data_IF_368941563269
#
_entry.id   IF_368941563269
#
_cell.length_a   1.000
_cell.length_b   1.000
_cell.length_c   1.000
_cell.angle_alpha   90.00
_cell.angle_beta   90.00
_cell.angle_gamma   90.00
#
_symmetry.space_group_name_H-M   'P 1'
#
loop_
_entity.id
_entity.type
_entity.pdbx_description
1 polymer ?
#
# COMPACT_ATOMS: atom_id res chain seq x y z
N UNK A 1 38.65 47.99 6.93
CA UNK A 1 38.22 46.41 7.88
C UNK A 1 36.74 46.45 8.22
N UNK A 2 35.10 48.19 8.46
CA UNK A 2 34.58 47.58 8.68
C UNK A 2 33.61 47.15 7.48
N UNK A 3 34.29 47.31 6.02
CA UNK A 3 33.43 46.86 4.64
C UNK A 3 33.68 45.27 4.55
N UNK A 4 35.13 45.04 4.77
CA UNK A 4 35.16 43.03 4.81
C UNK A 4 34.28 42.98 5.92
N UNK A 5 33.90 43.43 7.24
CA UNK A 5 32.96 42.70 8.24
C UNK A 5 31.68 42.42 7.88
N UNK A 6 30.94 43.99 7.27
CA UNK A 6 29.69 43.76 6.43
C UNK A 6 29.65 42.82 5.73
N UNK A 7 30.77 42.78 4.58
CA UNK A 7 30.50 41.82 3.74
C UNK A 7 30.56 40.30 4.10
N UNK A 8 31.09 39.89 5.41
CA UNK A 8 31.12 38.43 5.57
C UNK A 8 30.28 38.17 6.71
N UNK A 9 29.71 38.80 7.57
CA UNK A 9 28.55 38.94 8.12
C UNK A 9 27.59 40.17 8.24
N UNK A 10 26.22 39.74 7.84
CA UNK A 10 25.18 40.74 7.24
C UNK A 10 25.11 41.02 8.50
N UNK A 11 25.04 42.65 8.70
CA UNK A 11 24.07 43.00 9.98
C UNK A 11 22.67 42.79 10.03
N UNK A 12 22.67 42.19 11.56
CA UNK A 12 21.21 42.32 11.52
C UNK A 12 20.88 40.81 11.19
N UNK A 13 21.73 39.91 11.02
CA UNK A 13 21.49 38.38 10.94
C UNK A 13 20.93 37.45 12.14
N UNK A 14 19.69 37.14 11.54
CA UNK A 14 18.90 36.69 12.83
C UNK A 14 19.36 35.08 12.92
N UNK A 15 19.93 35.21 13.78
CA UNK A 15 20.49 33.90 14.94
C UNK A 15 19.07 32.91 15.76
N UNK A 16 18.51 31.88 15.29
CA UNK A 16 17.31 31.70 16.27
C UNK A 16 18.16 30.09 17.04
N UNK A 17 18.54 30.86 18.60
CA UNK A 17 18.93 30.11 19.59
C UNK A 17 17.93 29.34 20.21
N UNK A 18 17.95 27.73 20.04
CA UNK A 18 16.99 27.11 20.46
C UNK A 18 17.75 26.26 21.68
N UNK A 19 16.91 26.72 22.62
CA UNK A 19 17.43 25.65 24.23
C UNK A 19 16.77 24.28 24.02
N UNK A 20 17.73 23.57 24.15
CA UNK A 20 17.55 22.14 23.82
C UNK A 20 17.71 21.54 25.15
N UNK A 21 17.27 21.94 26.65
CA UNK A 21 17.04 21.69 27.97
C UNK A 21 18.50 21.16 28.37
N UNK A 22 18.91 21.98 29.59
CA UNK A 22 20.16 21.14 30.59
C UNK A 22 21.42 20.88 30.61
N UNK A 23 22.18 21.22 29.01
CA UNK A 23 23.24 21.66 28.88
C UNK A 23 23.35 22.74 28.33
N UNK A 24 24.47 23.62 28.29
CA UNK A 24 24.98 24.46 27.71
C UNK A 24 25.82 24.54 26.38
N UNK A 25 25.93 23.34 25.81
CA UNK A 25 26.22 22.90 25.09
C UNK A 25 25.30 22.81 23.64
N UNK A 26 23.61 22.83 23.63
CA UNK A 26 22.91 22.87 22.61
C UNK A 26 22.99 24.45 21.70
N UNK A 27 23.22 25.42 22.76
CA UNK A 27 23.32 26.80 21.93
C UNK A 27 24.61 27.00 21.42
N UNK A 28 25.82 26.77 21.47
CA UNK A 28 26.61 26.68 20.78
C UNK A 28 26.68 25.75 19.60
N UNK A 29 25.90 25.09 19.34
CA UNK A 29 26.78 24.31 18.21
C UNK A 29 25.30 25.16 16.20
N UNK A 30 24.60 25.88 17.29
CA UNK A 30 23.83 26.92 16.36
C UNK A 30 24.97 27.71 15.48
N UNK A 31 25.67 28.12 16.49
CA UNK A 31 26.22 29.47 15.85
C UNK A 31 27.57 28.56 15.47
N UNK A 32 28.17 27.37 15.92
CA UNK A 32 28.80 26.53 15.45
C UNK A 32 28.42 26.43 14.12
N UNK A 33 27.40 25.93 13.74
CA UNK A 33 26.49 25.50 11.94
C UNK A 33 27.17 27.11 11.24
N UNK A 34 26.19 28.30 11.84
CA UNK A 34 26.95 29.45 11.08
C UNK A 34 28.16 29.77 10.65
N UNK A 35 29.46 29.29 11.98
CA UNK A 35 30.86 29.48 11.37
C UNK A 35 31.21 28.43 10.54
N UNK A 36 30.71 27.45 10.39
CA UNK A 36 31.52 26.26 9.76
C UNK A 36 30.93 26.53 8.26
N UNK A 37 29.57 26.90 7.59
CA UNK A 37 29.09 27.79 6.53
C UNK A 37 29.65 28.84 6.23
N UNK A 38 30.06 29.74 6.57
CA UNK A 38 31.04 30.78 6.41
C UNK A 38 32.31 30.43 6.39
N UNK A 39 33.06 29.49 6.76
CA UNK A 39 34.49 28.92 6.69
C UNK A 39 34.28 28.01 5.35
N UNK A 40 33.22 27.51 4.71
CA UNK A 40 33.39 26.58 3.89
C UNK A 40 32.89 27.64 2.15
N UNK A 41 32.61 28.54 2.94
CA UNK A 41 32.53 30.17 1.66
C UNK A 41 34.10 30.48 1.41
N UNK A 42 34.81 30.34 2.10
CA UNK A 42 36.05 30.77 2.36
C UNK A 42 36.66 32.50 2.98
N UNK A 43 34.77 32.67 3.84
CA UNK A 43 35.08 33.75 3.78
C UNK A 43 35.64 34.22 5.81
N UNK A 44 35.88 33.02 6.63
CA UNK A 44 36.28 32.87 7.57
C UNK A 44 37.20 31.67 7.47
N UNK A 45 38.34 31.75 8.64
CA UNK A 45 39.00 29.91 8.30
C UNK A 45 39.62 29.72 9.90
N UNK A 46 39.63 28.69 10.25
CA UNK A 46 39.72 28.11 11.68
C UNK A 46 41.03 28.17 11.92
N UNK A 47 41.52 28.75 12.61
CA UNK A 47 42.57 29.81 13.12
C UNK A 47 43.41 27.96 13.39
N UNK A 48 43.43 27.14 13.76
CA UNK A 48 44.03 26.31 13.97
C UNK A 48 44.10 25.25 13.60
N UNK A 49 42.83 24.90 12.43
CA UNK A 49 42.81 23.99 12.05
C UNK A 49 42.13 22.63 12.24
N UNK A 50 41.18 22.83 13.62
CA UNK A 50 41.16 21.78 14.29
C UNK A 50 39.66 21.73 14.41
N UNK A 51 38.93 22.45 13.85
CA UNK A 51 37.49 23.03 14.61
C UNK A 51 37.15 23.38 15.48
N UNK A 52 35.89 23.56 16.25
CA UNK A 52 35.45 23.91 17.29
C UNK A 52 35.97 22.91 18.66
N UNK A 53 36.63 23.44 19.47
CA UNK A 53 37.32 22.16 20.40
C UNK A 53 36.57 22.65 21.25
N UNK A 54 36.72 22.19 22.62
CA UNK A 54 36.02 22.02 23.95
C UNK A 54 36.61 23.31 24.32
N UNK A 55 37.38 24.22 24.52
CA UNK A 55 37.86 25.31 25.10
C UNK A 55 36.96 26.34 24.25
N UNK A 56 37.28 26.41 23.03
CA UNK A 56 36.62 27.26 21.94
C UNK A 56 35.17 27.31 22.14
N UNK A 57 34.61 26.06 22.37
CA UNK A 57 33.26 26.30 22.87
C UNK A 57 32.51 27.03 24.15
N UNK A 58 33.67 26.92 24.94
CA UNK A 58 33.33 27.45 26.16
C UNK A 58 34.23 29.07 25.75
N UNK A 59 34.99 29.51 25.11
CA UNK A 59 35.44 30.79 24.76
C UNK A 59 34.00 31.36 24.07
N UNK A 60 33.33 31.03 23.47
CA UNK A 60 31.82 30.88 22.61
C UNK A 60 30.86 31.44 23.19
N UNK A 61 30.82 30.67 24.45
CA UNK A 61 29.40 30.56 25.43
C UNK A 61 30.21 31.82 26.49
N UNK A 62 31.16 31.90 27.27
CA UNK A 62 31.53 33.44 27.73
C UNK A 62 31.24 34.25 26.62
N UNK A 63 31.68 34.64 25.60
CA UNK A 63 31.51 35.53 24.40
C UNK A 63 29.88 35.73 24.30
N UNK A 64 29.07 34.84 24.40
CA UNK A 64 27.82 35.06 23.98
C UNK A 64 26.45 35.95 25.03
N UNK A 65 27.39 35.60 26.27
CA UNK A 65 27.11 36.11 27.83
C UNK A 65 27.24 37.13 27.71
N UNK A 66 28.63 37.38 27.47
CA UNK A 66 28.59 39.05 27.32
C UNK A 66 28.19 39.71 26.38
N UNK A 67 27.93 39.57 25.38
CA UNK A 67 26.89 40.49 24.00
C UNK A 67 25.81 40.15 24.68
N UNK A 68 25.04 39.33 25.17
CA UNK A 68 23.54 39.69 26.03
C UNK A 68 23.66 40.00 27.39
N UNK A 69 24.60 40.08 27.82
CA UNK A 69 24.25 41.22 29.29
C UNK A 69 24.84 42.82 28.85
N UNK A 70 25.53 43.12 27.94
CA UNK A 70 26.02 44.40 27.23
C UNK A 70 24.26 44.81 26.99
N UNK A 71 23.61 44.24 25.86
CA UNK A 71 23.13 44.45 25.12
C UNK A 71 21.23 44.50 25.80
N UNK A 72 21.41 43.48 27.06
CA UNK A 72 20.21 44.02 27.84
C UNK A 72 19.60 42.54 27.15
N UNK A 73 19.79 41.82 26.05
CA UNK A 73 19.10 40.38 25.80
C UNK A 73 19.55 40.02 26.83
N UNK A 74 17.96 38.34 26.93
CA UNK A 74 18.18 37.62 27.47
C UNK A 74 19.34 36.40 28.35
N UNK A 75 19.09 36.59 29.18
CA UNK A 75 20.90 35.85 29.80
C UNK A 75 21.18 34.36 30.30
N UNK A 76 19.47 33.98 31.06
CA UNK A 76 19.18 32.95 31.68
C UNK A 76 18.71 31.75 30.44
N UNK A 77 19.82 31.35 29.47
CA UNK A 77 19.59 30.29 28.65
C UNK A 77 18.65 28.91 28.90
N UNK A 78 18.92 29.02 30.15
CA UNK A 78 17.85 28.29 30.57
C UNK A 78 16.49 28.10 30.75
N UNK A 79 16.10 29.22 30.39
CA UNK A 79 14.52 29.31 30.67
C UNK A 79 14.13 30.31 29.18
N UNK A 80 14.71 30.36 28.32
CA UNK A 80 14.78 31.03 26.63
C UNK A 80 13.77 30.03 26.59
N UNK A 81 12.38 30.48 26.24
CA UNK A 81 11.15 30.00 24.73
C UNK A 81 12.04 29.47 23.85
N UNK A 82 11.96 28.30 23.67
CA UNK A 82 11.79 27.51 22.07
C UNK A 82 11.51 28.64 20.76
N UNK A 83 12.81 28.99 20.21
CA UNK A 83 11.73 29.60 18.89
C UNK A 83 12.97 31.20 19.07
N UNK A 84 13.27 31.70 20.09
CA UNK A 84 13.69 33.24 20.26
C UNK A 84 15.14 33.51 19.11
N UNK A 85 14.64 34.43 17.94
CA UNK A 85 15.99 34.55 17.33
C UNK A 85 16.28 35.73 17.91
N UNK A 86 17.84 36.40 17.87
CA UNK A 86 17.96 37.50 18.40
C UNK A 86 19.22 38.11 16.59
N UNK A 87 19.03 39.02 16.56
CA UNK A 87 19.43 40.62 15.75
C UNK A 87 20.58 40.08 16.24
N UNK A 88 21.65 39.60 15.77
CA UNK A 88 23.49 40.00 15.87
C UNK A 88 23.70 41.05 14.92
N UNK A 89 24.80 42.51 15.17
CA UNK A 89 25.86 42.94 14.64
C UNK A 89 26.77 42.57 13.43
N UNK A 90 27.26 42.90 12.70
CA UNK A 90 28.31 42.03 12.12
C UNK A 90 29.34 42.54 13.02
N UNK A 91 29.82 43.41 13.81
CA UNK A 91 30.69 43.33 15.27
C UNK A 91 30.45 42.08 16.05
N UNK A 92 29.43 41.92 16.45
CA UNK A 92 29.24 40.66 17.71
C UNK A 92 29.52 39.20 17.05
N UNK A 93 29.14 39.36 15.53
CA UNK A 93 29.33 38.00 14.81
C UNK A 93 30.88 37.74 14.63
N UNK A 94 31.27 38.86 14.32
CA UNK A 94 32.89 38.78 14.34
C UNK A 94 33.72 37.99 15.87
N UNK A 95 33.25 38.89 16.71
CA UNK A 95 33.81 38.83 18.33
C UNK A 95 33.45 37.62 18.58
N UNK A 96 31.92 36.98 18.27
CA UNK A 96 31.83 35.34 18.51
C UNK A 96 32.41 34.52 17.93
N UNK A 97 33.09 34.61 16.23
CA UNK A 97 33.64 33.78 15.32
C UNK A 97 34.92 33.88 15.99
N UNK A 98 35.75 34.92 16.50
CA UNK A 98 37.11 34.85 17.08
C UNK A 98 36.97 34.11 18.44
N UNK A 99 36.00 34.57 18.84
CA UNK A 99 35.60 33.29 20.52
C UNK A 99 36.07 31.41 20.24
N UNK A 100 34.87 31.62 19.09
CA UNK A 100 35.10 30.14 18.44
C UNK A 100 36.03 29.54 17.77
N UNK A 101 37.64 30.80 17.75
CA UNK A 101 38.21 30.40 16.90
C UNK A 101 38.76 30.16 15.23
N UNK A 102 37.64 31.16 14.74
CA UNK A 102 38.13 31.58 13.33
C UNK A 102 38.38 32.97 13.34
N UNK A 103 39.16 32.88 12.45
CA UNK A 103 39.77 34.13 11.80
C UNK A 103 39.14 34.98 10.52
N UNK A 104 38.64 36.21 10.43
CA UNK A 104 38.13 36.38 9.24
C UNK A 104 39.56 36.51 7.71
N UNK A 105 39.02 35.67 6.36
CA UNK A 105 40.34 36.24 5.74
C UNK A 105 40.37 37.98 4.92
N UNK A 106 41.14 38.75 5.59
CA UNK A 106 41.33 39.40 5.22
C UNK A 106 41.87 39.43 3.73
N UNK A 107 41.05 40.21 2.58
CA UNK A 107 40.99 39.84 1.33
C UNK A 107 42.44 40.72 0.45
N UNK A 108 43.58 40.18 1.00
CA UNK A 108 44.67 40.61 -0.57
C UNK A 108 44.41 39.38 -1.17
N UNK A 109 44.43 39.31 -2.19
CA UNK A 109 44.03 38.61 -3.63
C UNK A 109 42.76 37.56 -3.45
N UNK A 110 42.36 38.36 -4.46
CA UNK A 110 40.60 37.93 -5.24
C UNK A 110 41.86 37.39 -6.48
N UNK A 111 41.50 35.89 -6.92
CA UNK A 111 41.56 35.54 -8.19
C UNK A 111 40.07 36.01 -9.13
N UNK A 112 40.32 37.36 -9.89
CA UNK A 112 39.05 37.84 -10.75
C UNK A 112 38.67 36.74 -11.22
N UNK A 113 37.18 36.91 -11.61
CA UNK A 113 36.68 35.91 -12.54
C UNK A 113 36.98 36.63 -14.18
N UNK A 114 37.68 36.25 -14.85
CA UNK A 114 37.25 35.88 -16.68
C UNK A 114 35.93 36.15 -17.17
N UNK A 115 35.46 36.83 -17.08
CA UNK A 115 34.52 37.18 -18.45
C UNK A 115 35.30 37.26 -19.20
N UNK A 116 34.49 36.99 -20.32
CA UNK A 116 34.75 37.20 -21.61
C UNK A 116 34.33 39.22 -22.04
N UNK A 117 35.21 39.77 -22.68
CA UNK A 117 35.16 41.27 -22.84
C UNK A 117 33.71 41.14 -23.93
N UNK A 118 32.87 41.96 -23.50
CA UNK A 118 31.54 42.85 -24.30
C UNK A 118 32.44 43.74 -25.39
N UNK A 119 31.89 43.40 -26.50
CA UNK A 119 32.44 44.14 -27.49
C UNK A 119 30.89 45.06 -27.71
N UNK A 120 31.26 46.57 -27.82
CA UNK A 120 30.32 47.12 -28.20
C UNK A 120 29.55 47.42 -29.63
N UNK A 121 28.33 46.99 -29.33
CA UNK A 121 27.58 46.81 -30.30
C UNK A 121 27.10 48.34 -31.09
N UNK A 122 27.75 48.88 -31.26
CA UNK A 122 27.27 50.34 -32.41
C UNK A 122 27.84 50.36 -33.41
N UNK A 123 26.64 49.22 -34.70
CA UNK A 123 27.25 49.52 -36.09
C UNK A 123 26.40 48.64 -36.66
N UNK A 124 24.78 48.65 -36.74
CA UNK A 124 24.81 47.85 -37.82
C UNK A 124 24.49 48.77 -39.14
N UNK A 125 25.22 48.44 -40.22
CA UNK A 125 24.70 47.90 -41.38
C UNK A 125 25.21 46.70 -42.43
N UNK A 126 24.67 46.57 -43.52
CA UNK A 126 24.48 45.05 -43.35
C UNK A 126 25.09 44.89 -45.07
N UNK A 127 25.77 43.38 -45.60
CA UNK A 127 25.40 42.89 -46.76
C UNK A 127 25.13 41.18 -46.36
N UNK A 128 24.41 40.64 -47.19
CA UNK A 128 24.23 39.60 -47.35
C UNK A 128 25.32 38.31 -47.92
N UNK A 129 25.49 37.51 -47.77
CA UNK A 129 25.27 36.00 -49.05
C UNK A 129 26.40 34.85 -48.26
N UNK A 130 25.80 33.63 -48.50
CA UNK A 130 26.53 32.64 -48.96
C UNK A 130 26.55 31.41 -48.02
N UNK A 131 25.68 30.31 -48.21
CA UNK A 131 25.97 29.09 -48.20
C UNK A 131 26.95 28.40 -47.19
N UNK A 132 25.85 27.69 -46.27
CA UNK A 132 26.06 25.76 -46.29
C UNK A 132 26.23 25.80 -44.85
N UNK A 133 25.08 25.11 -44.64
CA UNK A 133 25.08 24.02 -43.35
C UNK A 133 26.12 23.16 -42.93
N UNK A 134 27.09 23.10 -41.95
CA UNK A 134 27.55 22.01 -41.65
C UNK A 134 26.43 21.67 -40.70
N UNK A 135 26.08 20.17 -40.58
CA UNK A 135 25.50 19.52 -39.47
C UNK A 135 25.89 19.61 -38.02
N UNK A 136 24.72 20.27 -37.36
CA UNK A 136 25.27 20.19 -36.00
C UNK A 136 24.36 18.67 -35.49
N UNK A 137 25.84 18.58 -34.79
CA UNK A 137 25.88 17.29 -33.79
C UNK A 137 24.73 17.43 -32.82
N UNK A 138 23.69 16.79 -32.51
CA UNK A 138 23.20 16.82 -31.48
C UNK A 138 23.03 15.71 -29.93
N UNK A 139 24.41 16.42 -29.67
CA UNK A 139 25.19 16.29 -28.73
C UNK A 139 24.25 16.79 -27.12
N UNK A 140 23.85 16.06 -26.69
CA UNK A 140 22.82 16.60 -25.47
C UNK A 140 23.76 17.50 -24.70
N UNK A 141 23.47 18.87 -24.73
CA UNK A 141 23.98 20.16 -23.57
C UNK A 141 23.58 19.43 -22.28
N UNK A 142 24.18 18.61 -21.41
CA UNK A 142 23.95 18.17 -20.22
C UNK A 142 24.41 19.31 -19.14
N UNK A 143 22.96 20.21 -18.67
CA UNK A 143 23.47 20.93 -17.35
C UNK A 143 24.38 20.67 -16.31
N UNK A 144 24.89 22.15 -15.94
CA UNK A 144 25.74 21.64 -14.63
C UNK A 144 25.08 21.30 -13.57
N UNK A 145 25.92 21.06 -12.80
CA UNK A 145 25.00 20.05 -11.39
C UNK A 145 24.32 21.71 -10.49
N UNK A 146 25.05 22.71 -10.63
CA UNK A 146 24.56 24.10 -10.01
C UNK A 146 23.15 24.41 -10.86
N UNK A 147 23.07 24.32 -12.16
CA UNK A 147 21.82 24.41 -12.76
C UNK A 147 20.65 23.74 -12.97
N UNK A 148 21.39 22.52 -12.66
CA UNK A 148 20.04 21.42 -11.88
C UNK A 148 19.53 21.93 -10.70
N UNK A 149 20.83 21.99 -9.65
CA UNK A 149 20.03 22.09 -8.27
C UNK A 149 19.20 23.46 -8.20
N UNK A 150 19.78 24.52 -8.67
CA UNK A 150 18.91 25.38 -9.16
C UNK A 150 17.37 25.50 -9.73
N UNK A 151 17.44 24.14 -10.51
CA UNK A 151 15.80 24.22 -11.26
C UNK A 151 15.00 23.19 -10.76
N UNK A 152 15.46 22.19 -9.37
CA UNK A 152 15.28 21.57 -8.35
C UNK A 152 14.72 22.02 -7.96
N UNK A 153 15.24 23.45 -6.88
CA UNK A 153 14.78 24.40 -5.87
C UNK A 153 13.58 25.29 -6.47
N UNK A 154 13.38 25.65 -7.80
CA UNK A 154 12.50 26.12 -8.38
C UNK A 154 11.55 25.14 -8.54
N UNK A 155 11.61 24.40 -9.09
CA UNK A 155 10.35 23.46 -9.16
C UNK A 155 9.84 22.73 -8.25
N UNK A 156 10.26 22.35 -6.80
CA UNK A 156 9.99 22.12 -5.71
C UNK A 156 9.12 23.55 -5.14
N UNK A 157 9.68 24.69 -5.54
CA UNK A 157 9.14 25.57 -4.68
C UNK A 157 7.68 25.78 -5.30
N UNK A 158 8.04 25.89 -6.57
CA UNK A 158 6.26 25.98 -7.33
C UNK A 158 5.27 24.76 -6.62
N UNK A 159 6.00 23.99 -6.24
CA UNK A 159 4.89 23.19 -5.84
C UNK A 159 4.56 23.36 -3.97
N UNK A 160 5.12 24.58 -3.64
CA UNK A 160 5.09 25.04 -2.19
C UNK A 160 5.72 24.02 -1.58
N UNK A 161 6.76 23.05 -1.93
CA UNK A 161 7.37 22.27 -1.03
C UNK A 161 8.75 23.04 -0.51
N UNK A 162 10.07 21.89 0.07
CA UNK A 162 10.98 22.91 0.21
C UNK A 162 12.23 21.04 0.16
N UNK A 163 13.57 21.09 -0.30
CA UNK A 163 14.60 20.57 -0.25
C UNK A 163 15.11 20.11 1.29
N UNK A 164 15.18 19.23 1.33
CA UNK A 164 16.01 18.82 3.36
C UNK A 164 17.15 17.42 2.96
N UNK A 165 18.08 17.64 3.62
CA UNK A 165 18.75 16.35 3.45
C UNK A 165 18.64 15.40 4.56
N UNK A 166 18.34 14.34 3.86
CA UNK A 166 17.92 13.16 5.00
C UNK A 166 18.81 11.99 4.28
N UNK A 167 18.57 10.91 5.79
CA UNK A 167 19.07 9.35 4.92
C UNK A 167 18.23 8.61 4.59
N UNK A 168 18.45 8.41 2.89
CA UNK A 168 17.45 7.31 2.24
C UNK A 168 18.76 5.96 1.92
N UNK A 169 17.65 4.86 2.25
CA UNK A 169 18.85 3.56 1.75
C UNK A 169 19.77 3.53 2.66
N UNK A 170 20.03 4.49 3.95
CA UNK A 170 21.60 4.54 4.41
C UNK A 170 22.27 5.78 4.44
N UNK A 171 22.44 6.00 2.85
CA UNK A 171 23.09 7.25 2.61
C UNK A 171 22.20 8.76 2.91
N UNK A 172 23.20 9.60 2.76
CA UNK A 172 22.23 10.81 3.00
C UNK A 172 22.43 12.00 1.21
N UNK A 173 20.98 12.16 1.44
CA UNK A 173 21.33 12.73 0.13
C UNK A 173 19.72 13.53 0.61
N UNK A 174 19.82 14.94 -0.57
CA UNK A 174 18.57 15.72 -0.69
C UNK A 174 17.55 15.45 -1.42
N UNK A 175 16.43 15.48 -0.34
CA UNK A 175 14.96 15.01 -0.94
C UNK A 175 14.12 16.10 -1.11
N UNK A 176 12.74 16.40 -1.82
CA UNK A 176 11.77 17.01 -2.00
C UNK A 176 11.12 16.83 -0.92
N UNK A 177 10.31 17.70 -0.25
CA UNK A 177 9.10 17.86 0.31
C UNK A 177 8.14 18.41 -0.39
N UNK A 178 7.31 17.71 -0.74
CA UNK A 178 6.06 18.67 -1.48
C UNK A 178 4.81 18.15 -0.91
N UNK A 179 3.80 19.00 -1.36
CA UNK A 179 2.57 19.05 -1.03
C UNK A 179 1.47 18.43 -2.13
N UNK A 180 1.03 17.36 -2.00
CA UNK A 180 0.51 16.72 -3.22
C UNK A 180 -0.92 16.34 -2.88
N UNK A 181 -2.03 16.98 -3.55
CA UNK A 181 -3.61 16.74 -3.37
C UNK A 181 -3.76 16.93 -1.68
N UNK A 182 -2.88 17.74 -1.11
CA UNK A 182 -3.45 17.80 0.62
C UNK A 182 -1.97 17.33 1.37
N UNK A 183 -1.69 16.23 0.68
CA UNK A 183 -1.02 15.62 1.52
C UNK A 183 0.59 15.99 1.59
N UNK A 184 1.72 15.40 2.62
CA UNK A 184 2.85 15.23 2.18
C UNK A 184 3.62 14.51 1.63
N UNK A 185 3.52 14.75 0.31
CA UNK A 185 4.78 13.25 0.30
C UNK A 185 6.72 13.95 0.28
N UNK A 186 7.26 12.81 0.65
CA UNK A 186 8.38 12.89 0.19
C UNK A 186 8.94 12.12 -1.07
N UNK A 187 10.02 13.00 -1.95
CA UNK A 187 10.77 12.74 -3.16
C UNK A 187 11.92 12.23 -3.26
N UNK A 188 12.30 11.43 -3.94
CA UNK A 188 14.08 11.35 -4.20
C UNK A 188 14.54 12.41 -5.41
N UNK A 189 15.40 13.30 -5.23
CA UNK A 189 15.82 13.72 -6.04
C UNK A 189 17.11 13.04 -6.87
N UNK A 190 16.24 12.93 -8.55
CA UNK A 190 17.39 12.19 -9.05
C UNK A 190 18.58 12.83 -9.89
N UNK A 191 19.98 12.29 -10.20
CA UNK A 191 21.08 12.57 -10.89
C UNK A 191 20.85 14.27 -11.93
N UNK A 192 19.57 13.95 -12.16
CA UNK A 192 19.38 14.86 -13.71
C UNK A 192 18.39 16.49 -12.84
N UNK A 193 18.48 15.82 -11.42
CA UNK A 193 17.26 17.12 -10.75
C UNK A 193 15.68 17.50 -10.52
N UNK A 194 15.66 16.18 -11.31
CA UNK A 194 14.06 15.57 -11.31
C UNK A 194 13.25 14.94 -9.99
N UNK A 195 12.46 14.93 -9.88
CA UNK A 195 11.55 14.09 -8.87
C UNK A 195 11.69 12.98 -8.64
N UNK A 196 12.38 12.48 -8.15
CA UNK A 196 12.07 10.55 -8.33
C UNK A 196 11.05 10.08 -7.68
N UNK A 197 11.43 8.27 -7.40
CA UNK A 197 10.52 8.41 -5.97
C UNK A 197 10.04 8.77 -5.01
N UNK A 198 8.95 7.79 -4.60
CA UNK A 198 8.05 8.25 -2.93
C UNK A 198 9.05 7.62 -2.34
N UNK A 199 8.92 8.71 -1.00
CA UNK A 199 9.94 8.18 0.40
C UNK A 199 8.92 7.54 1.61
N UNK A 200 9.32 6.44 1.45
CA UNK A 200 8.47 5.82 2.73
C UNK A 200 9.26 5.96 4.39
N UNK A 201 8.90 6.82 4.84
CA UNK A 201 9.31 7.24 6.46
C UNK A 201 9.46 5.72 7.44
N UNK A 202 10.63 4.92 7.67
CA UNK A 202 11.25 4.32 8.47
C UNK A 202 11.00 4.20 9.71
N UNK A 203 10.23 3.55 11.06
CA UNK A 203 10.95 3.77 12.18
C UNK A 203 12.09 2.91 12.51
N UNK A 204 12.63 1.68 11.52
CA UNK A 204 13.42 1.11 12.08
C UNK A 204 14.44 1.50 12.31
N UNK A 205 15.03 2.77 11.24
CA UNK A 205 16.45 3.38 11.32
C UNK A 205 16.50 4.23 12.12
N UNK A 206 15.14 4.72 12.60
CA UNK A 206 15.13 6.25 13.61
C UNK A 206 14.63 7.26 12.87
N UNK A 207 14.60 8.18 13.63
CA UNK A 207 14.02 9.78 12.86
C UNK A 207 14.54 10.41 11.72
N UNK A 208 13.85 10.60 10.84
CA UNK A 208 14.09 11.00 9.64
C UNK A 208 15.27 10.16 8.34
N UNK A 209 14.65 9.04 8.85
CA UNK A 209 15.40 8.01 7.60
C UNK A 209 14.19 7.27 6.64
N UNK A 210 14.60 7.46 5.73
CA UNK A 210 13.82 6.61 4.54
C UNK A 210 14.17 5.70 3.74
N UNK A 211 13.04 5.11 3.12
CA UNK A 211 13.30 4.08 2.15
C UNK A 211 13.31 4.49 0.54
N UNK A 212 13.62 4.36 -0.40
CA UNK A 212 12.88 4.50 -1.96
C UNK A 212 12.36 3.34 -2.58
N UNK A 213 11.30 4.16 -3.00
CA UNK A 213 10.43 2.59 -3.90
C UNK A 213 9.04 3.36 -4.02
N UNK A 214 8.23 2.24 -4.39
CA UNK A 214 6.89 2.48 -5.40
C UNK A 214 6.49 2.70 -4.09
N UNK A 215 5.87 3.72 -3.42
CA UNK A 215 5.03 3.56 -2.44
C UNK A 215 3.80 4.63 -2.07
N UNK A 216 2.47 4.09 -1.88
CA UNK A 216 1.69 5.19 -1.92
C UNK A 216 2.25 6.57 -0.75
N UNK A 217 1.92 7.30 -0.92
CA UNK A 217 1.65 8.53 -0.02
C UNK A 217 1.53 7.97 1.58
N UNK A 218 2.38 8.78 2.36
CA UNK A 218 2.39 8.65 3.65
C UNK A 218 2.69 7.03 4.59
N UNK A 219 2.82 6.44 3.40
CA UNK A 219 3.47 5.39 3.37
C UNK A 219 4.60 5.16 4.78
N UNK A 220 4.39 4.55 5.93
CA UNK A 220 5.03 3.89 7.12
C UNK A 220 5.65 2.76 7.14
N UNK A 221 7.38 2.31 6.95
CA UNK A 221 7.79 1.16 7.46
C UNK A 221 8.17 1.25 8.29
N UNK A 222 7.92 -0.45 8.81
CA UNK A 222 8.17 -0.77 10.04
C UNK A 222 8.51 -2.32 10.33
N UNK A 223 9.99 -2.83 10.98
CA UNK A 223 9.94 -3.98 11.62
C UNK A 223 8.84 -4.76 12.04
N UNK A 224 8.18 -6.07 11.49
CA UNK A 224 7.28 -6.73 12.27
C UNK A 224 7.86 -8.03 12.03
N UNK A 225 7.00 -8.99 12.92
CA UNK A 225 7.23 -10.54 12.47
C UNK A 225 5.85 -10.88 11.30
N UNK A 226 6.24 -11.24 10.07
CA UNK A 226 5.34 -12.05 9.16
C UNK A 226 5.88 -12.97 9.06
N UNK A 227 4.67 -14.37 8.77
CA UNK A 227 4.94 -15.84 8.66
C UNK A 227 6.12 -16.29 9.84
N UNK A 228 6.52 -15.67 11.32
CA UNK A 228 7.61 -16.01 11.99
C UNK A 228 8.80 -15.73 12.31
N UNK A 229 8.72 -14.59 10.70
CA UNK A 229 10.23 -14.33 10.56
C UNK A 229 10.31 -12.43 10.67
N UNK A 230 11.20 -11.84 11.13
CA UNK A 230 11.19 -10.35 10.75
C UNK A 230 11.25 -9.73 9.80
N UNK A 231 10.24 -9.04 9.51
CA UNK A 231 10.71 -8.91 8.13
C UNK A 231 10.22 -6.75 7.98
N UNK A 232 10.46 -6.35 7.31
CA UNK A 232 9.32 -5.10 7.06
C UNK A 232 8.59 -4.98 6.18
N UNK A 233 7.53 -4.46 6.68
CA UNK A 233 6.31 -4.18 6.14
C UNK A 233 5.42 -2.32 6.25
N UNK A 234 4.55 -2.45 4.61
CA UNK A 234 4.45 -0.81 4.82
C UNK A 234 3.02 -0.71 5.07
N UNK A 235 2.77 0.40 6.02
CA UNK A 235 1.78 0.59 6.35
C UNK A 235 1.16 2.15 5.73
N UNK A 236 -0.16 2.01 4.73
CA UNK A 236 -0.50 3.33 4.71
C UNK A 236 -2.27 3.35 4.85
N UNK A 237 -3.09 4.33 4.40
CA UNK A 237 -4.39 4.36 4.30
C UNK A 237 -4.81 4.48 2.88
N UNK A 238 -5.42 3.67 2.57
CA UNK A 238 -6.29 3.66 0.87
C UNK A 238 -7.18 5.00 1.04
N UNK A 239 -7.79 4.80 -0.57
CA UNK A 239 -8.53 5.55 -0.84
C UNK A 239 -9.93 6.16 -0.25
N UNK A 240 -9.84 4.90 0.63
CA UNK A 240 -11.31 4.81 1.36
C UNK A 240 -11.17 5.24 2.67
N UNK A 241 -9.41 5.33 3.13
CA UNK A 241 -9.21 5.81 4.69
C UNK A 241 -8.94 4.35 5.62
N UNK A 242 -9.01 2.90 4.61
CA UNK A 242 -9.09 1.92 5.36
C UNK A 242 -7.11 2.00 5.65
N UNK A 243 -6.65 1.58 6.38
CA UNK A 243 -5.34 0.89 7.22
C UNK A 243 -5.23 -0.54 5.78
N UNK A 244 -4.07 -0.27 4.92
CA UNK A 244 -3.66 -1.53 4.49
C UNK A 244 -2.19 -1.73 5.07
N UNK A 245 -1.63 -3.17 4.64
CA UNK A 245 -0.45 -3.47 5.59
C UNK A 245 -0.05 -4.78 3.95
N UNK A 246 1.42 -4.02 3.77
CA UNK A 246 1.77 -4.88 2.78
C UNK A 246 3.18 -5.12 3.51
N UNK A 247 3.75 -6.72 2.79
CA UNK A 247 5.53 -6.97 3.15
C UNK A 247 5.93 -5.97 1.84
N UNK A 248 7.11 -5.49 2.23
CA UNK A 248 7.75 -4.63 1.80
C UNK A 248 8.93 -5.71 1.14
N UNK A 249 9.10 -5.54 -0.30
CA UNK A 249 9.88 -6.43 -1.14
C UNK A 249 10.88 -5.66 -2.25
N UNK A 250 12.07 -6.17 -2.35
CA UNK A 250 12.80 -5.67 -3.24
C UNK A 250 12.90 -6.24 -4.70
N UNK A 251 12.90 -5.77 -5.69
CA UNK A 251 12.70 -5.82 -6.78
C UNK A 251 14.01 -7.15 -6.96
N UNK A 252 14.55 -8.53 -7.43
CA UNK A 252 15.75 -8.38 -7.85
C UNK A 252 16.79 -8.34 -8.95
N UNK A 253 16.11 -7.40 -10.25
CA UNK A 253 16.73 -7.16 -10.92
C UNK A 253 16.86 -5.04 -10.79
N UNK A 254 16.23 -4.74 -10.14
CA UNK A 254 16.25 -3.16 -10.28
C UNK A 254 16.63 -3.34 -8.73
N UNK A 255 16.64 -3.77 -7.70
CA UNK A 255 16.83 -3.40 -5.88
C UNK A 255 16.14 -2.57 -5.49
N UNK A 256 14.88 -2.07 -6.23
CA UNK A 256 14.07 -0.91 -6.04
C UNK A 256 13.15 -1.72 -5.19
N UNK A 257 12.51 -1.13 -3.82
CA UNK A 257 11.43 -1.29 -2.83
C UNK A 257 9.60 -1.23 -3.10
N UNK A 258 9.41 -2.45 -3.27
CA UNK A 258 8.02 -1.92 -3.22
C UNK A 258 6.85 -2.95 -2.62
N UNK A 259 5.99 -2.28 -2.28
CA UNK A 259 4.76 -3.04 -1.41
C UNK A 259 4.39 -4.35 -2.24
N UNK A 260 4.89 -5.56 -1.93
CA UNK A 260 4.25 -6.72 -2.04
C UNK A 260 2.82 -6.98 -1.49
N UNK A 261 3.21 -8.31 -1.08
CA UNK A 261 2.09 -8.93 -0.93
C UNK A 261 0.97 -8.62 0.38
N UNK A 262 -0.12 -8.20 0.64
CA UNK A 262 -1.37 -8.26 1.47
C UNK A 262 -0.75 -8.80 2.84
N UNK A 263 -1.05 -8.38 3.57
CA UNK A 263 -0.67 -8.76 5.45
C UNK A 263 -1.89 -8.74 6.12
N UNK A 264 -2.71 -9.85 6.88
CA UNK A 264 -3.10 -10.42 8.00
C UNK A 264 -2.87 -10.67 9.21
N UNK A 265 -3.63 -9.30 10.11
CA UNK A 265 -2.71 -9.79 11.27
C UNK A 265 -3.38 -10.79 12.36
N UNK A 266 -1.97 -11.13 12.81
CA UNK A 266 -2.59 -12.61 13.58
C UNK A 266 -2.85 -12.24 15.02
N UNK A 267 -2.02 -11.23 15.77
CA UNK A 267 -2.03 -10.66 17.40
C UNK A 267 -1.89 -9.43 17.61
N UNK A 268 -2.51 -8.98 18.53
CA UNK A 268 -2.21 -7.74 18.62
C UNK A 268 -1.45 -7.43 20.04
N UNK A 269 -1.15 -9.09 20.84
CA UNK A 269 -0.68 -8.86 22.18
C UNK A 269 0.48 -8.60 21.50
N UNK A 270 0.87 -7.53 21.98
CA UNK A 270 2.30 -6.78 21.59
C UNK A 270 2.95 -5.90 20.66
N UNK A 271 3.79 -6.48 20.25
CA UNK A 271 4.06 -5.83 18.34
C UNK A 271 3.17 -6.53 17.64
N UNK A 272 2.47 -5.79 16.51
CA UNK A 272 1.13 -6.71 15.97
C UNK A 272 1.93 -7.87 14.88
N UNK A 273 1.44 -8.98 15.33
CA UNK A 273 2.24 -10.33 14.12
C UNK A 273 1.15 -10.34 13.25
N UNK A 274 1.87 -10.88 11.67
CA UNK A 274 1.20 -10.83 10.63
C UNK A 274 1.74 -12.08 9.68
N UNK A 275 0.78 -12.71 9.27
CA UNK A 275 0.99 -13.52 7.95
C UNK A 275 0.42 -12.93 6.62
N UNK A 276 1.23 -13.87 5.69
CA UNK A 276 0.81 -13.36 4.05
C UNK A 276 -0.47 -13.75 3.75
N UNK A 277 -1.26 -12.77 2.85
CA UNK A 277 -2.82 -13.23 2.40
C UNK A 277 -2.67 -14.73 2.17
N UNK A 278 -1.68 -15.40 1.07
CA UNK A 278 -1.56 -16.38 0.24
C UNK A 278 -1.15 -17.81 1.63
N UNK A 279 -0.68 -17.20 2.71
CA UNK A 279 -0.39 -18.67 3.90
C UNK A 279 -1.30 -18.29 4.54
N UNK A 280 -2.43 -17.36 4.77
CA UNK A 280 -3.57 -16.99 5.77
C UNK A 280 -4.71 -18.24 4.49
N UNK A 281 -4.77 -17.55 3.01
CA UNK A 281 -5.54 -18.63 2.21
C UNK A 281 -5.71 -19.89 2.41
N UNK A 282 -4.16 -20.50 2.34
CA UNK A 282 -3.42 -21.53 2.10
C UNK A 282 -4.07 -22.33 3.66
N UNK A 283 -3.87 -21.74 4.36
CA UNK A 283 -4.11 -22.31 6.19
C UNK A 283 -5.98 -22.60 6.12
N UNK A 284 -6.66 -21.51 5.36
CA UNK A 284 -8.15 -21.66 5.34
C UNK A 284 -8.42 -23.41 4.63
N UNK A 285 -8.34 -23.05 3.60
CA UNK A 285 -8.18 -24.12 2.51
C UNK A 285 -7.91 -25.62 3.14
N UNK A 286 -6.87 -25.64 3.89
CA UNK A 286 -6.65 -26.88 4.83
C UNK A 286 -7.71 -27.24 5.72
N UNK A 287 -7.52 -25.96 6.78
CA UNK A 287 -8.96 -26.37 7.60
C UNK A 287 -10.22 -26.78 6.85
N UNK A 288 -10.57 -26.29 6.01
CA UNK A 288 -11.93 -26.34 5.17
C UNK A 288 -11.90 -28.11 4.30
N UNK A 289 -10.48 -28.16 4.25
CA UNK A 289 -10.45 -29.20 3.00
C UNK A 289 -11.00 -28.57 1.91
N UNK A 290 -10.67 -27.77 1.51
CA UNK A 290 -11.17 -27.03 0.23
C UNK A 290 -10.00 -27.80 -1.29
N UNK A 291 -11.03 -28.22 -2.27
CA UNK A 291 -9.80 -28.49 -3.17
C UNK A 291 -8.77 -27.15 -4.53
N UNK A 292 -8.03 -27.14 -4.95
CA UNK A 292 -7.24 -26.19 -5.70
C UNK A 292 -8.06 -25.24 -5.86
N UNK A 293 -9.35 -25.29 -7.09
CA UNK A 293 -10.14 -24.72 -7.23
C UNK A 293 -11.55 -24.38 -6.53
N UNK A 294 -11.99 -25.15 -5.63
CA UNK A 294 -12.86 -25.03 -4.86
C UNK A 294 -12.43 -23.23 -3.92
N UNK A 295 -13.58 -22.49 -4.05
CA UNK A 295 -13.76 -21.12 -3.42
C UNK A 295 -14.43 -20.88 -2.33
N UNK A 296 -13.82 -20.47 -1.90
CA UNK A 296 -14.53 -20.54 0.01
C UNK A 296 -15.73 -20.20 -0.35
N UNK A 297 -16.96 -20.34 0.97
CA UNK A 297 -18.56 -19.93 0.36
C UNK A 297 -18.34 -18.51 0.82
N UNK A 298 -18.98 -17.41 0.09
CA UNK A 298 -18.72 -15.78 0.29
C UNK A 298 -19.50 -15.66 1.45
N UNK A 299 -19.84 -16.01 2.03
CA UNK A 299 -20.52 -15.63 3.28
C UNK A 299 -20.30 -15.84 4.48
N UNK A 300 -19.03 -16.53 4.31
CA UNK A 300 -18.08 -17.13 4.84
C UNK A 300 -16.53 -16.33 5.50
N UNK A 301 -16.65 -15.69 6.37
CA UNK A 301 -15.45 -14.68 6.47
C UNK A 301 -14.21 -15.40 8.07
N UNK A 302 -12.85 -15.83 7.50
CA UNK A 302 -11.87 -16.19 8.09
C UNK A 302 -11.33 -14.55 8.85
N UNK A 303 -10.99 -15.16 9.89
CA UNK A 303 -9.92 -14.33 11.00
C UNK A 303 -9.44 -14.78 12.07
N UNK A 304 -8.53 -13.85 12.78
CA UNK A 304 -7.83 -14.19 13.58
C UNK A 304 -8.21 -13.86 15.36
N UNK A 305 -8.39 -14.19 15.81
CA UNK A 305 -8.91 -13.71 16.91
C UNK A 305 -8.18 -14.47 18.30
N UNK A 306 -7.84 -13.63 19.62
CA UNK A 306 -6.90 -13.59 20.88
C UNK A 306 -7.81 -14.17 21.59
N UNK A 307 -7.35 -15.22 22.27
CA UNK A 307 -8.44 -15.37 23.83
C UNK A 307 -7.42 -16.57 24.26
N UNK A 308 -7.52 -15.90 25.98
CA UNK A 308 -6.83 -16.70 26.65
C UNK A 308 -5.38 -16.79 26.96
N UNK A 309 -4.78 -15.93 25.59
CA UNK A 309 -3.19 -15.71 25.28
C UNK A 309 -2.88 -16.09 24.25
N UNK A 310 -3.58 -16.96 23.78
CA UNK A 310 -3.56 -17.66 22.75
C UNK A 310 -4.77 -17.49 21.57
N UNK A 311 -3.79 -17.66 19.70
CA UNK A 311 -4.43 -17.21 18.79
C UNK A 311 -4.83 -18.52 18.38
N UNK A 312 -6.34 -17.67 17.63
CA UNK A 312 -6.88 -18.83 16.80
C UNK A 312 -7.56 -18.45 15.56
N UNK A 313 -7.67 -19.44 14.57
CA UNK A 313 -8.00 -18.50 13.49
C UNK A 313 -9.62 -19.53 13.69
N UNK A 314 -10.42 -18.45 13.43
CA UNK A 314 -12.49 -18.50 13.59
C UNK A 314 -12.98 -18.23 11.80
N UNK A 315 -14.17 -19.18 11.75
CA UNK A 315 -14.73 -18.87 10.84
C UNK A 315 -16.29 -18.25 11.20
N UNK A 316 -16.30 -16.84 10.49
CA UNK A 316 -17.74 -15.97 11.06
C UNK A 316 -18.60 -16.05 9.99
N UNK A 317 -19.91 -16.11 10.07
CA UNK A 317 -20.75 -15.93 9.25
C UNK A 317 -22.27 -14.85 9.67
N UNK A 318 -22.17 -14.03 9.00
CA UNK A 318 -23.31 -12.74 9.78
C UNK A 318 -22.32 -12.15 10.54
N UNK A 319 -21.23 -11.95 10.32
CA UNK A 319 -20.66 -11.56 11.69
C UNK A 319 -20.09 -12.25 13.34
N UNK A 320 -20.84 -13.68 12.84
CA UNK A 320 -20.59 -14.29 14.44
C UNK A 320 -20.19 -15.54 14.24
N UNK A 321 -19.03 -15.89 15.32
CA UNK A 321 -18.61 -16.57 15.33
C UNK A 321 -18.66 -18.34 14.67
N UNK A 322 -18.83 -19.28 14.15
CA UNK A 322 -19.38 -20.26 13.82
C UNK A 322 -18.56 -21.16 14.71
N UNK A 323 -19.20 -22.46 15.55
CA UNK A 323 -18.75 -23.40 15.70
C UNK A 323 -18.19 -24.87 15.13
N UNK A 324 -17.68 -25.54 15.53
CA UNK A 324 -16.71 -26.63 14.57
C UNK A 324 -17.87 -27.34 13.82
N UNK A 325 -18.89 -27.33 14.41
CA UNK A 325 -19.80 -28.60 14.30
C UNK A 325 -20.99 -27.98 12.93
N UNK A 326 -21.03 -26.26 13.31
CA UNK A 326 -21.62 -25.44 12.33
C UNK A 326 -20.73 -24.71 11.31
N UNK A 327 -19.46 -25.15 11.26
CA UNK A 327 -18.96 -24.96 9.97
C UNK A 327 -18.86 -25.72 9.19
N UNK A 328 -19.09 -27.12 10.04
CA UNK A 328 -18.45 -28.43 8.83
C UNK A 328 -19.93 -28.96 8.00
N UNK A 329 -21.32 -28.19 9.13
CA UNK A 329 -22.49 -28.47 8.57
C UNK A 329 -22.55 -27.67 7.45
N UNK A 330 -22.34 -26.54 7.51
CA UNK A 330 -22.16 -25.34 6.48
C UNK A 330 -21.42 -25.54 5.14
N UNK A 331 -19.80 -25.72 5.24
CA UNK A 331 -19.45 -26.09 4.07
C UNK A 331 -19.76 -27.49 3.45
N UNK A 332 -20.46 -28.42 3.91
CA UNK A 332 -21.15 -29.59 3.04
C UNK A 332 -22.38 -29.11 2.47
N UNK A 333 -23.26 -28.36 3.32
CA UNK A 333 -24.08 -27.95 2.47
C UNK A 333 -23.75 -26.86 1.47
N UNK A 334 -22.79 -26.03 1.48
CA UNK A 334 -22.19 -25.34 0.23
C UNK A 334 -21.42 -26.43 -1.04
N UNK A 335 -20.88 -27.23 -0.76
CA UNK A 335 -20.53 -28.13 -1.53
C UNK A 335 -21.82 -29.24 -2.03
N UNK A 336 -23.06 -29.02 -1.60
CA UNK A 336 -24.25 -29.86 -1.96
C UNK A 336 -24.56 -28.76 -2.97
N UNK A 337 -24.69 -27.65 -2.59
CA UNK A 337 -25.23 -26.56 -3.94
C UNK A 337 -24.43 -26.31 -4.48
N UNK A 338 -22.65 -26.11 -4.69
CA UNK A 338 -22.33 -26.30 -5.84
C UNK A 338 -22.15 -27.57 -6.89
N UNK A 339 -23.08 -28.93 -6.23
CA UNK A 339 -23.04 -29.90 -6.72
C UNK A 339 -24.40 -29.80 -7.71
N UNK A 340 -25.60 -29.17 -6.97
CA UNK A 340 -26.85 -29.00 -7.91
C UNK A 340 -27.13 -28.20 -9.03
N UNK A 341 -25.99 -27.28 -8.55
CA UNK A 341 -26.27 -25.82 -9.76
C UNK A 341 -25.33 -26.50 -11.00
N UNK A 342 -24.34 -27.80 -11.02
CA UNK A 342 -23.68 -28.43 -12.05
C UNK A 342 -24.83 -29.75 -12.76
N UNK A 343 -25.65 -29.98 -11.94
CA UNK A 343 -26.80 -31.12 -12.19
C UNK A 343 -27.44 -30.85 -13.44
N UNK A 344 -27.28 -31.35 -14.81
CA UNK A 344 -28.00 -30.97 -16.04
C UNK A 344 -29.19 -31.27 -15.81
N UNK A 345 -29.71 -32.51 -15.30
CA UNK A 345 -31.32 -32.51 -15.28
C UNK A 345 -32.20 -32.20 -14.54
N UNK A 346 -31.48 -31.61 -13.15
CA UNK A 346 -31.94 -30.72 -12.27
C UNK A 346 -32.21 -29.38 -12.93
N UNK A 347 -30.69 -29.37 -13.78
CA UNK A 347 -31.12 -27.58 -14.54
C UNK A 347 -32.37 -28.05 -15.59
N UNK A 348 -32.16 -29.04 -16.27
CA UNK A 348 -33.29 -28.92 -16.90
C UNK A 348 -34.94 -28.92 -16.67
N UNK A 349 -34.87 -29.92 -15.73
CA UNK A 349 -36.18 -29.39 -14.88
C UNK A 349 -36.46 -28.39 -14.18
N UNK A 350 -35.81 -27.28 -13.78
CA UNK A 350 -35.80 -26.35 -13.18
C UNK A 350 -36.24 -25.38 -14.45
N UNK A 351 -35.62 -25.08 -15.87
CA UNK A 351 -35.73 -24.98 -16.74
C UNK A 351 -37.11 -25.07 -17.52
N UNK A 352 -37.58 -26.37 -16.95
CA UNK A 352 -39.07 -26.58 -17.65
C UNK A 352 -40.29 -25.94 -16.58
N UNK A 353 -39.59 -25.78 -15.25
CA UNK A 353 -40.86 -25.47 -14.06
C UNK A 353 -40.77 -24.19 -14.19
N UNK A 354 -39.87 -23.00 -14.73
CA UNK A 354 -39.72 -21.73 -15.14
C UNK A 354 -40.88 -21.57 -16.34
N UNK A 355 -41.00 -22.32 -17.07
CA UNK A 355 -41.49 -22.25 -18.55
C UNK A 355 -42.68 -22.04 -18.14
N UNK A 356 -43.00 -23.08 -17.18
CA UNK A 356 -44.94 -23.62 -16.95
C UNK A 356 -45.21 -22.49 -15.77
N UNK A 357 -44.24 -21.70 -15.20
CA UNK A 357 -44.70 -20.56 -13.99
C UNK A 357 -44.72 -19.09 -14.71
N UNK A 358 -44.44 -18.94 -15.79
CA UNK A 358 -44.40 -17.87 -16.35
C UNK A 358 -45.93 -17.58 -17.26
N UNK A 359 -46.71 -16.43 -17.07
CA UNK A 359 -48.07 -16.24 -16.99
C UNK A 359 -48.16 -16.85 -18.85
N UNK A 360 -49.49 -17.60 -19.37
CA UNK A 360 -49.03 -18.24 -20.62
C UNK A 360 -49.77 -16.51 -21.25
N UNK A 361 -49.00 -16.57 -22.48
CA UNK A 361 -49.21 -15.79 -23.60
C UNK A 361 -50.48 -15.49 -24.22
N UNK A 362 -50.35 -14.41 -24.68
CA UNK A 362 -51.84 -14.21 -25.45
C UNK A 362 -52.65 -14.77 -25.41
N UNK A 363 -52.77 -16.48 -26.08
CA UNK A 363 -53.43 -17.50 -26.53
C UNK A 363 -54.97 -17.52 -25.24
N UNK A 364 -54.23 -17.52 -23.98
CA UNK A 364 -56.00 -17.84 -22.82
C UNK A 364 -56.34 -16.37 -23.03
N UNK A 365 -55.99 -15.39 -23.25
CA UNK A 365 -56.68 -13.99 -23.51
C UNK A 365 -57.73 -14.09 -24.90
N UNK A 366 -56.72 -14.78 -25.86
CA UNK A 366 -57.92 -14.79 -27.24
C UNK A 366 -59.22 -15.72 -26.20
N UNK A 367 -58.80 -17.02 -26.41
CA UNK A 367 -59.70 -18.09 -25.83
C UNK A 367 -60.90 -17.76 -24.90
N UNK A 368 -60.43 -16.83 -24.27
CA UNK A 368 -61.59 -16.40 -23.00
C UNK A 368 -62.33 -15.56 -24.23
N UNK A 369 -62.35 -14.45 -24.90
CA UNK A 369 -62.76 -13.71 -25.81
C UNK A 369 -63.46 -14.64 -26.75
N UNK A 370 -63.01 -15.71 -27.10
CA UNK A 370 -64.11 -16.60 -28.10
C UNK A 370 -64.94 -17.75 -27.30
N UNK A 371 -64.97 -17.33 -25.96
CA UNK A 371 -66.49 -17.68 -25.30
C UNK A 371 -65.78 -19.11 -24.34
N UNK A 372 -64.33 -19.17 -24.55
CA UNK A 372 -63.87 -20.93 -24.33
C UNK A 372 -63.52 -21.43 -22.75
N UNK A 373 -64.36 -20.29 -21.42
CA UNK A 373 -63.42 -19.79 -20.59
C UNK A 373 -63.63 -21.11 -20.03
N UNK A 374 -64.25 -22.09 -19.73
CA UNK A 374 -64.11 -23.47 -19.29
C UNK A 374 -62.93 -24.71 -19.55
N UNK A 375 -62.80 -24.50 -20.87
CA UNK A 375 -61.17 -24.90 -21.22
C UNK A 375 -60.27 -24.46 -20.89
N UNK A 376 -60.49 -23.05 -20.59
CA UNK A 376 -59.18 -22.00 -20.05
C UNK A 376 -59.37 -21.89 -18.23
N UNK A 377 -60.16 -22.87 -17.90
CA UNK A 377 -60.36 -22.84 -16.36
C UNK A 377 -59.73 -24.63 -15.85
N UNK A 378 -60.17 -25.46 -16.56
CA UNK A 378 -59.58 -26.75 -16.99
C UNK A 378 -57.50 -26.86 -17.47
N UNK A 379 -57.57 -25.89 -18.30
CA UNK A 379 -55.81 -25.52 -18.77
C UNK A 379 -55.10 -24.80 -17.57
N UNK A 380 -55.66 -23.97 -17.08
CA UNK A 380 -55.40 -22.96 -16.00
C UNK A 380 -54.77 -24.47 -14.48
N UNK A 381 -55.80 -24.98 -14.27
CA UNK A 381 -56.07 -26.11 -13.31
C UNK A 381 -54.48 -27.32 -13.78
N UNK A 382 -54.80 -27.29 -15.23
CA UNK A 382 -53.86 -28.69 -15.21
C UNK A 382 -52.54 -27.98 -14.89
N UNK A 383 -52.22 -26.68 -15.48
CA UNK A 383 -50.52 -26.04 -15.33
C UNK A 383 -50.41 -25.85 -14.14
N UNK A 384 -51.15 -25.33 -13.08
CA UNK A 384 -51.23 -25.39 -11.90
C UNK A 384 -50.70 -26.38 -10.99
N UNK A 385 -51.79 -27.89 -11.70
CA UNK A 385 -51.07 -29.29 -11.46
C UNK A 385 -49.71 -29.42 -11.31
N UNK A 386 -49.45 -28.91 -12.66
CA UNK A 386 -48.15 -29.66 -13.30
C UNK A 386 -47.03 -28.74 -12.66
N UNK A 387 -46.99 -27.69 -12.29
CA UNK A 387 -46.21 -26.39 -11.44
C UNK A 387 -46.03 -27.26 -10.01
N UNK A 388 -47.27 -27.84 -9.56
CA UNK A 388 -46.95 -28.71 -8.13
C UNK A 388 -46.04 -30.03 -8.33
N UNK A 389 -46.52 -30.24 -9.23
CA UNK A 389 -46.04 -31.45 -9.40
C UNK A 389 -44.31 -31.62 -9.80
N UNK A 390 -44.43 -30.69 -10.87
CA UNK A 390 -42.96 -30.62 -10.85
C UNK A 390 -41.97 -29.56 -9.92
N UNK A 391 -42.58 -29.18 -9.13
CA UNK A 391 -41.17 -28.36 -7.92
C UNK A 391 -41.37 -29.07 -6.74
N UNK A 392 -42.52 -30.12 -6.74
CA UNK A 392 -42.37 -31.60 -5.25
C UNK A 392 -41.48 -32.13 -5.59
N UNK A 393 -41.20 -32.62 -6.97
CA UNK A 393 -40.57 -33.64 -7.58
C UNK A 393 -38.65 -32.99 -7.62
N UNK A 394 -38.95 -31.73 -7.75
CA UNK A 394 -37.70 -31.10 -8.21
C UNK A 394 -37.18 -31.08 -6.12
N UNK A 395 -38.11 -30.92 -5.25
CA UNK A 395 -37.56 -30.62 -3.99
C UNK A 395 -37.02 -32.13 -3.50
N UNK A 396 -37.72 -33.34 -3.80
CA UNK A 396 -37.49 -34.11 -3.54
C UNK A 396 -36.42 -34.76 -4.42
N UNK A 397 -35.74 -34.48 -5.34
CA UNK A 397 -34.85 -35.23 -6.40
C UNK A 397 -33.60 -34.07 -5.91
N UNK A 398 -33.82 -32.97 -4.96
CA UNK A 398 -32.73 -31.85 -4.17
C UNK A 398 -32.06 -32.74 -3.12
N UNK A 399 -33.30 -33.78 -2.12
CA UNK A 399 -33.30 -34.60 -0.95
C UNK A 399 -31.70 -35.97 -1.62
N UNK A 400 -32.06 -36.36 -2.37
CA UNK A 400 -31.63 -37.18 -3.01
C UNK A 400 -30.31 -37.10 -3.61
N UNK A 401 -30.02 -36.25 -4.21
CA UNK A 401 -28.69 -35.79 -4.64
C UNK A 401 -28.18 -35.77 -3.62
N UNK A 402 -28.27 -35.08 -1.81
CA UNK A 402 -27.55 -35.21 -1.08
C UNK A 402 -27.29 -36.58 -0.80
N UNK A 403 -28.00 -37.34 -0.91
CA UNK A 403 -27.37 -38.50 -0.25
C UNK A 403 -26.54 -39.43 -1.11
N UNK A 404 -26.50 -39.29 -2.56
CA UNK A 404 -25.16 -39.48 -3.47
C UNK A 404 -23.64 -38.55 -3.16
N UNK A 405 -24.11 -37.48 -2.44
CA UNK A 405 -22.79 -36.56 -2.14
C UNK A 405 -22.10 -37.55 -1.14
N UNK A 406 -22.70 -38.48 -0.58
CA UNK A 406 -21.88 -38.95 0.75
C UNK A 406 -21.66 -40.77 0.50
N UNK A 407 -22.00 -40.82 -0.53
CA UNK A 407 -22.26 -42.47 -0.59
C UNK A 407 -22.83 -43.44 -0.03
N UNK A 408 -24.26 -42.77 0.34
CA UNK A 408 -25.18 -43.41 0.93
C UNK A 408 -25.84 -44.56 0.33
N UNK A 409 -26.14 -45.42 1.34
CA UNK A 409 -27.14 -46.70 1.31
C UNK A 409 -28.82 -45.81 2.14
N UNK A 410 -29.46 -45.79 0.73
CA UNK A 410 -30.87 -45.55 1.30
C UNK A 410 -31.59 -46.65 0.87
N UNK A 411 -32.92 -46.36 2.15
CA UNK A 411 -34.15 -47.34 1.70
C UNK A 411 -35.13 -46.58 1.47
N UNK A 412 -35.81 -47.21 0.17
CA UNK A 412 -36.58 -46.62 -0.32
C UNK A 412 -37.71 -47.50 -0.63
N UNK A 413 -39.21 -47.73 -0.66
CA UNK A 413 -39.77 -48.43 -0.32
C UNK A 413 -39.92 -50.29 0.04
N UNK A 414 -38.99 -49.86 1.11
CA UNK A 414 -38.22 -51.21 1.70
C UNK A 414 -37.13 -51.66 1.21
N UNK A 415 -36.56 -51.46 0.43
CA UNK A 415 -35.71 -51.94 -0.58
C UNK A 415 -34.18 -51.10 -0.08
N UNK A 416 -33.01 -51.18 0.00
CA UNK A 416 -31.90 -50.59 -0.12
C UNK A 416 -30.95 -50.18 -1.06
N UNK A 417 -30.95 -49.60 -1.67
CA UNK A 417 -30.26 -48.49 -2.97
C UNK A 417 -28.83 -48.20 -2.20
N UNK A 418 -27.61 -48.91 -3.25
CA UNK A 418 -26.42 -47.99 -2.76
C UNK A 418 -26.69 -46.51 -3.91
N UNK A 419 -26.21 -45.38 -3.39
CA UNK A 419 -26.09 -44.27 -4.05
C UNK A 419 -24.62 -44.34 -5.21
N UNK A 420 -24.61 -44.16 -6.64
CA UNK A 420 -23.49 -44.13 -7.25
C UNK A 420 -23.70 -43.34 -8.19
N UNK A 421 -22.33 -42.34 -8.92
CA UNK A 421 -22.27 -41.45 -10.11
C UNK A 421 -21.35 -41.96 -10.81
N UNK A 422 -21.63 -42.26 -11.94
CA UNK A 422 -21.43 -43.02 -12.80
C UNK A 422 -19.99 -41.89 -13.86
N UNK A 423 -19.09 -42.59 -14.69
CA UNK A 423 -18.31 -41.77 -15.55
C UNK A 423 -19.05 -40.83 -16.59
N UNK A 424 -20.00 -41.35 -16.47
CA UNK A 424 -20.88 -39.90 -17.84
C UNK A 424 -21.28 -38.78 -16.72
N UNK A 425 -21.31 -38.64 -15.32
CA UNK A 425 -21.43 -37.96 -14.37
C UNK A 425 -23.14 -37.91 -13.75
N UNK A 426 -23.47 -39.26 -14.90
CA UNK A 426 -25.42 -39.52 -14.09
C UNK A 426 -25.24 -40.07 -12.75
N UNK A 427 -26.00 -40.11 -12.61
CA UNK A 427 -26.69 -40.71 -11.19
C UNK A 427 -27.59 -42.00 -11.34
N UNK A 428 -26.89 -43.10 -10.64
CA UNK A 428 -27.53 -44.27 -10.58
C UNK A 428 -27.99 -44.83 -9.03
N UNK A 429 -29.14 -45.71 -8.80
CA UNK A 429 -29.44 -46.42 -8.28
C UNK A 429 -28.55 -47.63 -8.04
N UNK A 430 -27.67 -48.01 -7.37
CA UNK A 430 -27.49 -49.48 -7.68
C UNK A 430 -28.54 -50.24 -6.22
N UNK A 431 -28.47 -51.59 -6.81
CA UNK A 431 -29.39 -52.87 -5.69
C UNK A 431 -28.28 -53.76 -6.45
N UNK A 432 -27.59 -54.45 -5.40
CA UNK A 432 -27.05 -55.81 -6.33
C UNK A 432 -26.03 -55.44 -7.00
N UNK A 433 -26.26 -56.08 -8.30
CA UNK A 433 -25.19 -55.95 -9.51
C UNK A 433 -26.51 -55.11 -10.79
N UNK A 434 -27.64 -54.53 -10.36
CA UNK A 434 -28.46 -53.87 -10.79
C UNK A 434 -28.37 -52.27 -10.98
N UNK A 435 -28.47 -51.43 -12.17
CA UNK A 435 -28.63 -49.89 -11.92
C UNK A 435 -29.51 -49.85 -12.32
N UNK A 436 -30.34 -48.83 -11.53
CA UNK A 436 -31.43 -47.93 -12.08
C UNK A 436 -31.44 -46.31 -11.80
N UNK A 437 -32.11 -45.76 -13.10
CA UNK A 437 -32.13 -44.58 -13.43
C UNK A 437 -33.03 -43.68 -12.16
N UNK A 438 -33.00 -42.28 -12.15
CA UNK A 438 -33.80 -41.23 -11.19
C UNK A 438 -34.87 -40.96 -11.28
N UNK A 439 -36.03 -41.49 -10.92
CA UNK A 439 -36.94 -40.39 -11.33
C UNK A 439 -37.07 -38.85 -10.72
N UNK A 440 -38.31 -38.03 -11.31
CA UNK A 440 -38.33 -36.76 -10.89
C UNK A 440 -38.74 -37.17 -9.06
N UNK A 441 -39.61 -37.97 -8.81
CA UNK A 441 -40.20 -38.31 -7.51
C UNK A 441 -38.80 -38.96 -6.64
N UNK A 442 -37.55 -38.87 -7.27
CA UNK A 442 -36.51 -39.23 -6.14
C UNK A 442 -36.39 -40.97 -6.37
N UNK A 443 -37.49 -41.75 -6.87
CA UNK A 443 -37.49 -43.26 -6.79
C UNK A 443 -36.43 -43.55 -7.84
N UNK A 444 -36.35 -44.99 -7.89
CA UNK A 444 -35.60 -45.70 -9.05
C UNK A 444 -37.26 -46.05 -9.85
N UNK A 445 -36.11 -45.54 -11.42
CA UNK A 445 -37.62 -45.49 -12.76
C UNK A 445 -37.18 -46.66 -13.42
N UNK A 446 -36.30 -46.48 -14.47
CA UNK A 446 -35.70 -47.74 -15.44
C UNK A 446 -34.56 -48.40 -14.94
N UNK A 447 -34.36 -49.66 -15.01
CA UNK A 447 -33.67 -50.78 -14.55
C UNK A 447 -32.58 -50.77 -16.24
N UNK A 448 -31.20 -49.94 -16.01
CA UNK A 448 -30.45 -49.96 -16.96
C UNK A 448 -29.93 -51.43 -16.91
N UNK A 449 -30.26 -52.67 -17.93
CA UNK A 449 -29.65 -53.97 -17.98
C UNK A 449 -28.10 -52.87 -18.62
N UNK A 450 -27.22 -53.70 -18.84
CA UNK A 450 -25.80 -53.74 -19.84
C UNK A 450 -24.99 -52.66 -19.04
N UNK A 451 -25.07 -51.97 -17.95
CA UNK A 451 -23.66 -51.39 -17.79
C UNK A 451 -22.44 -51.77 -16.75
N UNK A 452 -22.40 -52.44 -16.26
CA UNK A 452 -21.67 -53.41 -15.49
C UNK A 452 -20.56 -54.02 -16.38
N UNK A 453 -20.60 -54.70 -17.83
CA UNK A 453 -19.97 -55.34 -18.19
C UNK A 453 -19.27 -54.66 -19.49
N UNK A 454 -19.86 -53.79 -19.33
CA UNK A 454 -18.82 -52.46 -20.20
C UNK A 454 -17.67 -52.10 -19.68
N UNK A 455 -17.44 -51.68 -18.24
CA UNK A 455 -16.75 -51.25 -17.52
C UNK A 455 -15.77 -52.22 -16.60
N UNK A 456 -15.58 -53.01 -16.94
CA UNK A 456 -14.33 -54.16 -16.31
C UNK A 456 -13.71 -54.39 -17.55
N UNK A 457 -13.52 -53.64 -18.54
CA UNK A 457 -13.01 -53.90 -19.89
C UNK A 457 -11.25 -53.31 -19.69
#
# INVERSE_FOLDING_TARGET
>A
MVDAINNVFKSGQKIELQNRGAKSSGITFELKSVFDDLAKQGLIKDKDGKGLTKQDALNLYNMLNQIHQNTGRATNYTTMQTGQSFDYTAEEMKALAEAAGYELVESEDKPTPKYPEILDASQDKPVLLGDAVPDIDNSEIKMSKDMQRAATESLVDSLGGKIINRSVDGQKQDIAVVEIDGQKVRREINDDGTLGDTLAATKTFGKNKYISGDFPPETRILEREVNGKKQQIGIYEDENGNKVRQLVEKDPKTGKSYLGENLVMVSSAGKNKYVTESKFNTQIREMLKLGVDEKLPEDLRAEYVSSGGETFMVFKKDGKIMSGTELKEHIKDYRAQQYFENDSMLKGWEEQLGKLSQTPDMDYSVMKMEGMDEQVSEMEAQRKSDIEELSNGIQNYKSVIRNWQNNKTVTIDGKQYTCVTMGDNKKYYMSGTSLYTVGLDGKPDQKTDGLLENMIG
#
